data_IF_499363897036
#
_entry.id   IF_499363897036
#
_cell.length_a   1.000
_cell.length_b   1.000
_cell.length_c   1.000
_cell.angle_alpha   90.00
_cell.angle_beta   90.00
_cell.angle_gamma   90.00
#
_symmetry.space_group_name_H-M   'P 1'
#
loop_
_entity.id
_entity.type
_entity.pdbx_description
1 polymer ?
#
# COMPACT_ATOMS: atom_id res chain seq x y z
N UNK A 1 12.29 -2.14 0.20
CA UNK A 1 11.98 -0.70 0.34
C UNK A 1 11.25 -0.38 1.17
N UNK A 2 9.77 -1.02 0.67
CA UNK A 2 8.46 -0.96 1.93
C UNK A 2 8.23 -1.40 3.23
N UNK A 3 9.36 -2.63 3.32
CA UNK A 3 9.02 -2.90 4.85
C UNK A 3 9.61 -2.07 5.93
N UNK A 4 10.11 -1.37 5.50
CA UNK A 4 10.57 0.03 6.26
C UNK A 4 9.42 0.68 6.90
N UNK A 5 8.08 1.12 6.39
CA UNK A 5 7.11 1.40 6.77
C UNK A 5 6.47 0.65 8.14
N UNK A 6 6.42 -0.62 8.25
CA UNK A 6 6.64 -1.40 9.54
C UNK A 6 7.04 -0.52 10.67
N UNK A 7 7.92 0.14 10.28
CA UNK A 7 8.56 0.91 11.63
C UNK A 7 7.44 2.02 12.01
N UNK A 8 6.23 2.62 11.73
CA UNK A 8 5.22 3.10 12.12
C UNK A 8 4.28 2.78 12.86
N UNK A 9 3.57 1.94 12.37
CA UNK A 9 3.11 0.91 13.21
C UNK A 9 3.37 0.54 14.72
N UNK A 10 5.03 0.16 14.69
CA UNK A 10 5.56 -0.59 15.63
C UNK A 10 5.81 0.81 16.78
N UNK A 11 6.50 2.22 16.17
CA UNK A 11 6.39 3.21 17.34
C UNK A 11 4.88 4.07 17.90
N UNK A 12 3.52 3.76 16.76
CA UNK A 12 2.37 3.87 17.66
C UNK A 12 2.22 3.06 18.38
N UNK A 13 2.45 1.71 18.82
CA UNK A 13 2.27 0.76 19.26
C UNK A 13 3.12 1.13 20.52
N UNK A 14 4.45 0.94 20.01
CA UNK A 14 5.22 1.72 21.52
C UNK A 14 4.74 2.83 22.19
N UNK A 15 4.30 4.08 21.92
CA UNK A 15 4.06 4.86 22.50
C UNK A 15 2.63 4.65 23.28
N UNK A 16 1.83 4.00 22.64
CA UNK A 16 0.71 3.39 23.32
C UNK A 16 1.08 2.29 24.23
N UNK A 17 1.67 1.55 24.47
CA UNK A 17 2.48 0.52 25.64
C UNK A 17 3.10 1.12 26.23
N UNK A 18 3.81 2.01 26.49
CA UNK A 18 4.66 3.17 27.04
C UNK A 18 3.53 4.29 27.73
N UNK A 19 2.68 5.03 27.55
CA UNK A 19 1.53 5.38 28.23
C UNK A 19 0.66 4.41 29.35
N UNK A 20 0.31 3.11 28.62
CA UNK A 20 -0.19 2.59 29.41
C UNK A 20 1.13 1.88 30.80
N UNK A 21 2.30 1.42 30.52
CA UNK A 21 3.05 1.08 31.39
C UNK A 21 3.40 2.31 32.31
N UNK A 22 3.33 3.45 31.95
CA UNK A 22 3.45 4.82 33.25
C UNK A 22 2.34 4.77 33.79
N UNK A 23 1.29 4.22 33.73
CA UNK A 23 -0.53 4.36 34.13
C UNK A 23 -0.17 3.02 35.31
N UNK A 24 0.54 1.65 34.65
CA UNK A 24 0.40 0.66 35.84
C UNK A 24 1.20 0.54 36.66
N UNK A 25 2.25 1.67 36.73
CA UNK A 25 3.73 1.45 37.66
C UNK A 25 4.70 0.44 37.18
N UNK A 26 4.23 0.01 35.68
CA UNK A 26 5.66 -1.09 35.12
C UNK A 26 7.07 -0.16 35.30
N UNK A 27 7.70 -1.29 35.24
CA UNK A 27 9.61 -0.36 34.56
C UNK A 27 9.28 0.13 33.04
N UNK A 28 9.22 1.24 32.87
CA UNK A 28 8.96 1.99 31.44
C UNK A 28 10.81 1.72 30.65
N UNK A 29 11.78 1.76 32.07
CA UNK A 29 13.19 1.81 31.01
C UNK A 29 13.65 0.40 30.11
N UNK A 30 12.66 -0.97 31.13
CA UNK A 30 12.86 -2.48 30.50
C UNK A 30 12.19 -2.42 29.05
N UNK A 31 11.16 -1.96 29.12
CA UNK A 31 9.95 -1.63 27.65
C UNK A 31 10.77 -0.49 26.50
N UNK A 32 10.88 0.17 26.94
CA UNK A 32 11.74 0.93 25.70
C UNK A 32 12.75 0.53 25.24
N UNK A 33 14.00 -0.68 25.98
CA UNK A 33 14.66 -1.25 25.55
C UNK A 33 14.40 -2.04 24.69
N UNK A 34 13.73 -3.25 25.49
CA UNK A 34 12.84 -4.03 23.81
C UNK A 34 12.46 -3.32 22.69
N UNK A 35 10.98 -2.34 22.93
CA UNK A 35 10.93 -1.90 21.44
C UNK A 35 12.17 -0.92 20.78
N UNK A 36 12.85 -0.41 21.31
CA UNK A 36 14.11 -0.28 20.59
C UNK A 36 15.14 -1.23 20.07
N UNK A 37 14.85 -2.36 20.36
CA UNK A 37 15.57 -3.92 19.83
C UNK A 37 14.93 -4.04 18.56
N UNK A 38 13.70 -4.04 19.06
CA UNK A 38 12.82 -4.45 18.15
C UNK A 38 12.87 -3.43 16.84
N UNK A 39 12.44 -2.20 17.22
CA UNK A 39 12.38 -1.05 16.15
C UNK A 39 14.01 -1.19 15.35
N UNK A 40 15.19 -1.86 15.71
CA UNK A 40 16.09 -2.24 15.31
C UNK A 40 16.28 -3.39 13.99
N UNK A 41 15.66 -3.97 14.15
CA UNK A 41 15.87 -5.42 13.74
C UNK A 41 15.03 -5.13 12.23
N UNK A 42 13.72 -4.06 12.14
CA UNK A 42 13.03 -3.91 10.59
C UNK A 42 13.82 -3.27 9.83
N UNK A 43 14.68 -2.03 10.08
CA UNK A 43 15.75 -1.61 8.99
C UNK A 43 16.76 -2.29 8.47
N UNK A 44 17.34 -3.52 9.29
CA UNK A 44 18.17 -4.14 8.82
C UNK A 44 17.92 -4.94 7.34
N UNK A 45 17.02 -5.29 7.17
CA UNK A 45 16.62 -6.06 5.66
C UNK A 45 16.27 -5.16 4.56
N UNK A 46 16.36 -3.87 5.14
CA UNK A 46 16.58 -2.58 3.95
C UNK A 46 17.91 -2.11 3.68
N UNK A 47 19.08 -1.73 4.90
CA UNK A 47 20.59 -2.14 4.88
C UNK A 47 20.88 -2.58 4.15
N UNK A 48 21.30 -4.22 4.38
CA UNK A 48 21.40 -5.19 3.70
C UNK A 48 21.09 -5.14 1.87
N UNK A 49 20.02 -4.17 1.41
CA UNK A 49 19.75 -4.30 0.00
C UNK A 49 20.77 -3.30 -0.38
N UNK A 50 20.60 -1.92 0.63
CA UNK A 50 21.48 -0.69 0.38
C UNK A 50 23.48 -1.27 0.31
N UNK A 51 23.34 -2.43 1.20
CA UNK A 51 25.34 -2.63 1.12
C UNK A 51 25.49 -3.52 -0.08
N UNK A 52 24.01 -4.52 -0.74
CA UNK A 52 24.20 -5.33 -1.72
C UNK A 52 24.10 -4.67 -2.69
N UNK A 53 23.26 -3.21 -2.93
CA UNK A 53 23.47 -2.42 -4.54
C UNK A 53 24.87 -1.70 -3.92
N UNK A 54 25.49 -1.48 -3.04
CA UNK A 54 26.62 -0.71 -3.12
C UNK A 54 28.14 -1.76 -3.63
N UNK A 55 27.50 -2.87 -3.15
CA UNK A 55 28.91 -4.51 -3.41
C UNK A 55 28.60 -4.55 -5.01
N UNK A 56 27.69 -4.81 -5.58
CA UNK A 56 27.17 -4.97 -7.21
C UNK A 56 27.07 -3.56 -8.29
N UNK A 57 26.78 -2.23 -7.72
CA UNK A 57 26.67 -1.44 -8.65
C UNK A 57 27.34 -0.31 -8.09
N UNK A 58 28.47 -0.30 -7.55
CA UNK A 58 29.34 0.89 -6.41
C UNK A 58 28.08 1.49 -5.91
N UNK A 59 27.20 1.64 -5.82
CA UNK A 59 26.45 2.76 -5.27
C UNK A 59 25.34 2.12 -4.26
N UNK A 60 24.88 2.67 -2.96
CA UNK A 60 23.33 2.23 -2.10
C UNK A 60 22.44 2.75 -2.77
N UNK A 61 22.08 3.83 -3.77
CA UNK A 61 21.07 4.04 -3.99
C UNK A 61 20.74 3.85 -5.41
N UNK A 62 21.81 2.62 -6.23
CA UNK A 62 20.83 2.29 -7.57
C UNK A 62 20.01 2.52 -8.67
N UNK A 63 18.98 1.89 -7.37
CA UNK A 63 17.81 1.75 -7.70
C UNK A 63 16.86 2.45 -7.54
N UNK A 64 17.32 4.21 -7.74
CA UNK A 64 16.48 5.20 -7.75
C UNK A 64 16.95 5.32 -9.05
N UNK A 65 18.30 5.43 -9.14
CA UNK A 65 18.89 5.93 -10.99
C UNK A 65 18.25 5.11 -11.69
N UNK A 66 17.92 3.76 -10.95
CA UNK A 66 17.25 2.92 -12.47
C UNK A 66 16.09 3.14 -12.54
N UNK A 67 15.28 3.19 -11.22
CA UNK A 67 13.68 3.63 -11.26
C UNK A 67 13.75 4.94 -12.16
N UNK A 68 14.41 5.98 -11.81
CA UNK A 68 14.57 7.38 -12.76
C UNK A 68 14.42 7.16 -14.72
N UNK A 69 15.90 6.87 -14.45
CA UNK A 69 16.29 6.65 -16.01
C UNK A 69 15.41 5.37 -16.92
N UNK A 70 15.30 4.35 -16.45
CA UNK A 70 14.64 3.30 -16.84
C UNK A 70 13.26 3.25 -17.76
N UNK A 71 12.65 3.75 -16.17
CA UNK A 71 11.36 3.60 -15.98
C UNK A 71 10.66 4.96 -15.88
N UNK A 72 11.32 6.33 -15.71
CA UNK A 72 10.82 7.44 -15.62
C UNK A 72 10.04 7.79 -14.45
N UNK A 73 9.96 6.81 -13.08
CA UNK A 73 9.97 6.72 -12.26
C UNK A 73 10.53 7.67 -11.37
N UNK A 74 9.69 8.60 -10.60
CA UNK A 74 10.44 9.69 -9.69
C UNK A 74 9.22 9.70 -8.30
N UNK A 75 10.19 10.25 -7.09
CA UNK A 75 8.94 10.21 -6.56
C UNK A 75 8.00 12.06 -6.59
N UNK A 76 6.98 11.66 -6.43
CA UNK A 76 5.90 12.98 -6.47
C UNK A 76 4.75 12.87 -5.60
N UNK A 77 3.76 13.77 -5.88
CA UNK A 77 2.73 14.17 -4.58
C UNK A 77 2.03 13.33 -5.29
N UNK A 78 1.06 12.68 -4.67
CA UNK A 78 -0.47 11.90 -4.94
C UNK A 78 -1.05 12.53 -5.86
N UNK A 79 -1.53 14.00 -6.03
CA UNK A 79 -2.38 14.45 -7.02
C UNK A 79 -1.55 14.16 -8.40
N UNK A 80 -0.43 14.24 -8.56
CA UNK A 80 0.19 14.11 -9.87
C UNK A 80 -0.46 12.46 -10.46
N UNK A 81 0.84 11.51 -9.35
CA UNK A 81 -0.27 9.98 -9.79
C UNK A 81 -1.75 10.09 -10.28
N UNK A 82 -2.51 10.53 -9.39
CA UNK A 82 -4.19 10.49 -9.20
C UNK A 82 -4.73 11.14 -11.32
N UNK A 83 -3.77 12.25 -11.71
CA UNK A 83 -4.18 12.88 -12.51
C UNK A 83 -3.39 12.58 -13.82
N UNK A 84 -2.16 11.86 -13.67
CA UNK A 84 -1.37 10.55 -14.63
C UNK A 84 -2.75 9.49 -14.64
N UNK A 85 -3.31 8.97 -14.03
CA UNK A 85 -4.02 7.73 -13.99
C UNK A 85 -6.04 8.12 -15.12
N UNK A 86 -6.30 9.59 -13.68
CA UNK A 86 -7.49 9.99 -14.74
C UNK A 86 -7.21 10.35 -16.50
N UNK A 87 -5.92 11.25 -16.63
CA UNK A 87 -5.58 11.19 -17.99
C UNK A 87 -5.47 10.33 -18.56
N UNK A 88 -4.57 9.21 -18.29
CA UNK A 88 -4.98 7.85 -19.69
C UNK A 88 -5.98 7.24 -19.31
N UNK A 89 -6.70 7.35 -18.26
CA UNK A 89 -8.09 6.64 -18.52
C UNK A 89 -9.11 7.72 -19.42
N UNK A 90 -9.24 8.75 -19.98
CA UNK A 90 -9.66 9.63 -20.55
C UNK A 90 -9.51 9.73 -22.05
N UNK A 91 -8.32 9.05 -22.22
CA UNK A 91 -7.27 9.33 -23.33
C UNK A 91 -7.94 7.67 -24.35
N UNK A 92 -7.76 6.86 -23.11
CA UNK A 92 -8.04 5.26 -23.83
C UNK A 92 -9.80 5.06 -23.89
N UNK A 93 -10.31 5.80 -22.88
CA UNK A 93 -11.80 6.11 -23.58
C UNK A 93 -12.13 6.88 -24.85
N UNK A 94 -11.67 7.85 -24.84
CA UNK A 94 -11.62 8.53 -26.29
C UNK A 94 -11.30 7.81 -27.84
N UNK A 95 -10.31 6.96 -27.46
CA UNK A 95 -9.63 6.48 -28.33
C UNK A 95 -10.38 5.02 -28.51
N UNK A 96 -11.63 4.98 -27.71
CA UNK A 96 -12.42 3.26 -27.78
C UNK A 96 -11.32 2.65 -27.33
N UNK A 97 -10.34 2.46 -26.98
CA UNK A 97 -9.51 1.34 -26.52
C UNK A 97 -10.18 1.13 -24.99
N UNK A 98 -10.72 -0.04 -24.94
CA UNK A 98 -11.59 -0.48 -24.06
C UNK A 98 -10.64 -1.70 -23.31
N UNK A 99 -9.92 -2.31 -23.68
CA UNK A 99 -9.01 -3.29 -23.15
C UNK A 99 -8.06 -2.46 -22.53
N UNK A 100 -7.70 -1.61 -22.44
CA UNK A 100 -6.55 -0.72 -21.76
C UNK A 100 -7.25 0.23 -20.72
N UNK A 101 -8.53 1.11 -21.45
CA UNK A 101 -8.96 0.97 -19.94
C UNK A 101 -9.27 0.13 -19.07
N UNK A 102 -10.55 -0.63 -19.26
CA UNK A 102 -11.00 -1.78 -18.15
C UNK A 102 -9.58 -2.61 -17.75
N UNK A 103 -8.91 -2.68 -18.06
CA UNK A 103 -7.91 -3.63 -18.06
C UNK A 103 -6.48 -3.75 -17.08
N UNK A 104 -6.28 -1.71 -17.10
CA UNK A 104 -5.28 -1.05 -16.18
C UNK A 104 -5.61 0.07 -15.50
N UNK A 105 -6.58 0.65 -15.97
CA UNK A 105 -6.93 2.18 -15.74
C UNK A 105 -7.91 1.76 -14.86
N UNK A 106 -9.18 1.72 -15.00
CA UNK A 106 -10.46 1.55 -14.41
C UNK A 106 -9.70 0.85 -12.74
N UNK A 107 -9.02 -0.38 -12.80
CA UNK A 107 -9.29 -1.07 -11.90
C UNK A 107 -7.48 -0.45 -10.77
N UNK A 108 -6.58 0.80 -11.20
CA UNK A 108 -5.70 1.46 -10.55
C UNK A 108 -6.84 2.33 -9.74
N UNK A 109 -7.69 3.24 -10.36
CA UNK A 109 -8.59 3.89 -9.48
C UNK A 109 -9.46 3.75 -8.78
N UNK A 110 -10.31 2.24 -8.71
CA UNK A 110 -10.44 1.63 -7.77
C UNK A 110 -9.47 1.21 -6.95
N UNK A 111 -8.69 0.35 -7.40
CA UNK A 111 -7.95 0.40 -5.53
C UNK A 111 -7.55 1.73 -5.22
N UNK A 112 -7.14 2.58 -6.12
CA UNK A 112 -6.54 3.92 -4.72
C UNK A 112 -7.77 4.27 -4.19
N UNK A 113 -8.91 5.02 -4.52
CA UNK A 113 -9.53 5.26 -4.23
C UNK A 113 -10.98 4.69 -3.16
N UNK A 114 -10.96 3.53 -3.38
CA UNK A 114 -11.68 2.33 -3.21
C UNK A 114 -10.87 1.74 -2.03
N UNK A 115 -9.44 1.80 -1.73
CA UNK A 115 -8.66 1.18 -0.39
C UNK A 115 -9.13 2.77 0.71
N UNK A 116 -8.85 3.95 0.14
CA UNK A 116 -8.89 5.15 0.79
C UNK A 116 -10.47 5.37 1.39
N UNK A 117 -11.87 4.70 0.66
CA UNK A 117 -13.28 4.63 1.13
C UNK A 117 -13.65 3.60 1.99
N UNK A 118 -12.93 2.35 1.99
CA UNK A 118 -12.30 0.83 2.74
C UNK A 118 -12.37 2.16 4.10
N UNK A 119 -11.11 2.36 4.17
CA UNK A 119 -10.20 2.63 4.98
C UNK A 119 -10.96 4.07 5.90
N UNK A 120 -11.33 4.66 5.30
CA UNK A 120 -11.93 5.76 5.91
C UNK A 120 -13.46 5.52 7.04
N UNK A 121 -13.96 4.90 6.22
CA UNK A 121 -15.33 4.23 6.93
C UNK A 121 -14.75 3.27 7.99
N UNK A 122 -13.76 2.66 8.12
CA UNK A 122 -13.25 1.73 9.54
C UNK A 122 -12.24 2.29 10.28
N UNK A 123 -11.71 3.53 10.18
CA UNK A 123 -10.62 3.59 10.62
C UNK A 123 -10.78 4.24 12.02
N UNK A 124 -12.28 4.40 12.46
CA UNK A 124 -12.34 4.59 13.98
C UNK A 124 -13.00 3.10 14.85
N UNK A 125 -12.67 2.14 13.94
CA UNK A 125 -13.08 0.85 14.85
C UNK A 125 -11.84 -0.09 14.54
N UNK A 126 -10.76 0.70 13.61
CA UNK A 126 -9.21 -0.19 13.79
C UNK A 126 -7.98 0.28 14.69
N UNK A 127 -7.22 -0.42 15.02
CA UNK A 127 -6.37 0.26 16.12
C UNK A 127 -5.80 1.15 15.31
N UNK A 128 -5.60 2.01 16.02
CA UNK A 128 -4.61 3.25 15.34
C UNK A 128 -3.19 3.24 14.64
N UNK A 129 -2.38 2.36 15.24
CA UNK A 129 -1.09 1.83 14.48
C UNK A 129 -1.43 1.02 13.09
N UNK A 130 -2.51 0.50 13.14
CA UNK A 130 -3.09 0.14 11.64
C UNK A 130 -3.38 1.14 10.72
N UNK A 131 -3.95 2.04 10.74
CA UNK A 131 -4.52 3.30 10.34
C UNK A 131 -2.93 3.89 9.76
N UNK A 132 -2.45 4.18 10.78
CA UNK A 132 -1.16 4.30 10.79
C UNK A 132 0.09 4.23 9.73
N UNK A 133 -0.43 2.95 9.55
CA UNK A 133 0.64 1.75 9.00
C UNK A 133 -0.18 2.01 7.47
N UNK A 134 -1.21 1.90 7.21
CA UNK A 134 -1.83 2.38 6.00
C UNK A 134 -1.22 3.65 5.41
N UNK A 135 -1.76 4.62 6.08
CA UNK A 135 -1.36 6.04 5.87
C UNK A 135 -0.14 6.04 5.39
N UNK A 136 0.46 5.59 5.94
CA UNK A 136 2.56 5.80 5.44
C UNK A 136 2.69 4.57 3.96
N UNK A 137 2.00 3.74 4.43
CA UNK A 137 2.13 2.47 2.88
C UNK A 137 1.58 3.18 1.83
N UNK A 138 0.40 3.89 1.99
CA UNK A 138 -0.64 4.37 0.82
C UNK A 138 0.15 6.10 -0.13
N UNK A 139 1.02 6.60 1.05
CA UNK A 139 1.70 7.37 0.56
C UNK A 139 2.85 7.00 -0.15
N UNK A 140 4.04 5.80 0.26
CA UNK A 140 4.89 5.46 0.06
C UNK A 140 4.84 4.97 -1.72
N UNK A 141 3.16 4.21 -2.04
CA UNK A 141 2.92 3.27 -2.66
C UNK A 141 2.66 4.27 -3.58
N UNK A 142 1.69 5.29 -3.51
CA UNK A 142 0.86 6.00 -4.59
C UNK A 142 1.90 7.85 -4.41
N UNK A 143 2.57 7.96 -4.01
CA UNK A 143 3.84 8.93 -4.13
C UNK A 143 4.61 9.05 -5.06
N UNK A 144 4.57 8.49 -6.59
CA UNK A 144 5.25 8.21 -7.83
C UNK A 144 4.63 8.99 -8.60
N UNK A 145 5.52 9.85 -9.65
CA UNK A 145 4.76 10.26 -10.83
C UNK A 145 4.00 9.60 -11.59
N UNK A 146 3.84 8.23 -11.81
CA UNK A 146 3.04 7.79 -12.26
C UNK A 146 3.31 6.12 -11.71
N UNK A 147 1.69 5.14 -11.32
CA UNK A 147 1.49 4.14 -11.08
C UNK A 147 0.83 2.97 -12.13
N UNK A 148 1.33 1.99 -12.38
CA UNK A 148 0.67 0.98 -13.37
C UNK A 148 -0.01 0.13 -12.86
N UNK A 149 -0.10 -0.56 -11.49
CA UNK A 149 -0.02 -1.76 -10.78
C UNK A 149 -0.60 -1.34 -9.35
N UNK A 150 -1.49 -0.60 -9.18
CA UNK A 150 -2.00 0.39 -7.62
C UNK A 150 -2.49 -1.03 -7.26
N UNK A 151 -3.62 -1.90 -7.51
CA UNK A 151 -4.31 -2.80 -7.23
C UNK A 151 -2.99 -4.33 -6.31
N UNK A 152 -2.16 -4.60 -7.23
CA UNK A 152 -0.87 -5.28 -6.80
C UNK A 152 -0.26 -4.45 -5.62
N UNK A 153 0.43 -3.61 -5.41
CA UNK A 153 0.51 -2.38 -4.05
C UNK A 153 -0.02 -2.33 -3.12
N UNK A 154 -1.22 -2.48 -3.57
CA UNK A 154 -2.29 -2.14 -2.18
C UNK A 154 -2.74 -3.59 -2.22
N UNK A 155 -2.81 -4.42 -2.41
CA UNK A 155 -3.81 -5.73 -2.34
C UNK A 155 -2.15 -6.49 -0.45
N UNK A 156 -1.36 -5.74 -0.95
CA UNK A 156 -0.57 -6.80 0.49
C UNK A 156 -0.51 -5.74 1.48
N UNK A 157 -1.13 -4.79 1.46
CA UNK A 157 -1.38 -3.52 2.50
C UNK A 157 -2.88 -4.15 3.45
N UNK A 158 -2.15 -5.32 4.76
CA UNK A 158 -3.13 -6.24 5.21
C UNK A 158 -4.26 -5.20 6.20
N UNK A 159 -3.66 -3.50 6.62
CA UNK A 159 -4.83 -3.22 7.12
C UNK A 159 -6.51 -2.96 6.27
N UNK A 160 -6.15 -3.28 4.81
CA UNK A 160 -6.83 -2.52 4.11
C UNK A 160 -8.40 -4.12 4.35
N UNK A 161 -7.63 -5.34 4.39
CA UNK A 161 -8.20 -6.47 4.47
C UNK A 161 -8.93 -6.66 6.27
N UNK A 162 -8.31 -6.09 6.45
CA UNK A 162 -9.04 -5.91 8.07
C UNK A 162 -10.31 -4.73 8.56
N UNK A 163 -10.09 -3.93 7.00
CA UNK A 163 -11.13 -3.40 7.52
C UNK A 163 -12.22 -3.64 6.78
N UNK A 164 -12.24 -4.38 5.46
CA UNK A 164 -13.28 -5.14 4.56
C UNK A 164 -13.92 -6.34 5.62
N UNK A 165 -12.72 -7.08 6.49
CA UNK A 165 -13.69 -7.64 7.54
C UNK A 165 -14.58 -6.98 8.73
N UNK A 166 -13.80 -6.05 9.09
CA UNK A 166 -14.67 -4.86 9.93
C UNK A 166 -16.13 -4.55 8.91
N UNK A 167 -16.12 -4.40 7.75
CA UNK A 167 -17.54 -4.09 7.31
C UNK A 167 -18.01 -5.42 7.42
N UNK A 168 -17.91 -6.21 6.71
CA UNK A 168 -18.38 -7.77 6.63
C UNK A 168 -19.04 -8.53 7.34
N UNK A 169 -19.06 -7.49 9.14
CA UNK A 169 -19.58 -7.91 9.97
C UNK A 169 -21.25 -7.96 9.89
N UNK A 170 -21.56 -7.96 8.71
CA UNK A 170 -23.09 -7.73 8.27
C UNK A 170 -23.24 -8.60 7.53
N UNK A 171 -23.71 -9.35 6.95
CA UNK A 171 -23.96 -10.85 6.63
C UNK A 171 -24.36 -9.95 5.03
N UNK A 172 -25.63 -9.22 4.86
CA UNK A 172 -25.74 -8.45 3.69
C UNK A 172 -24.26 -7.72 2.41
N UNK A 173 -23.62 -7.43 3.74
CA UNK A 173 -22.42 -6.57 3.08
C UNK A 173 -20.95 -7.58 3.07
N UNK A 174 -21.28 -8.79 3.71
CA UNK A 174 -20.10 -9.87 3.50
C UNK A 174 -20.41 -10.42 1.89
N UNK A 175 -21.98 -11.18 1.85
CA UNK A 175 -22.25 -11.48 0.30
C UNK A 175 -22.47 -10.25 -0.75
N UNK A 176 -22.41 -9.39 -0.27
CA UNK A 176 -22.04 -7.94 -1.33
C UNK A 176 -20.52 -8.36 -1.74
N UNK A 177 -19.62 -8.11 -1.13
CA UNK A 177 -18.28 -8.10 -0.81
C UNK A 177 -17.63 -9.44 -1.88
N UNK A 178 -18.71 -10.41 -1.34
CA UNK A 178 -18.24 -11.96 -1.90
C UNK A 178 -18.17 -11.67 -3.40
N UNK A 179 -19.61 -11.89 -3.54
CA UNK A 179 -19.86 -11.66 -5.30
C UNK A 179 -19.27 -10.59 -6.20
N UNK A 180 -18.95 -9.28 -5.46
CA UNK A 180 -17.83 -8.05 -6.29
C UNK A 180 -16.45 -8.54 -6.31
N UNK A 181 -15.71 -9.23 -5.39
CA UNK A 181 -14.67 -9.90 -5.33
C UNK A 181 -14.82 -11.00 -6.57
N UNK A 182 -15.75 -11.81 -6.27
CA UNK A 182 -15.97 -13.43 -7.25
C UNK A 182 -16.05 -12.79 -8.57
N UNK A 183 -16.75 -12.14 -8.70
CA UNK A 183 -17.20 -11.35 -10.12
C UNK A 183 -16.06 -10.28 -10.96
N UNK A 184 -15.20 -9.74 -10.05
CA UNK A 184 -13.67 -9.02 -10.13
C UNK A 184 -12.82 -10.33 -10.85
N UNK A 185 -12.60 -11.10 -9.97
CA UNK A 185 -11.97 -12.17 -10.27
C UNK A 185 -12.34 -12.50 -11.65
N UNK A 186 -13.28 -13.19 -12.08
CA UNK A 186 -13.98 -13.75 -13.18
C UNK A 186 -13.18 -13.25 -14.53
N UNK A 187 -14.14 -11.70 -14.11
CA UNK A 187 -13.91 -10.85 -15.35
C UNK A 187 -12.49 -10.28 -16.03
N UNK A 188 -11.47 -10.35 -14.88
CA UNK A 188 -10.15 -10.24 -15.16
C UNK A 188 -9.10 -11.55 -15.49
N UNK A 189 -9.74 -12.83 -15.25
CA UNK A 189 -9.08 -14.08 -15.22
C UNK A 189 -9.29 -13.85 -16.95
N UNK A 190 -11.02 -13.59 -17.45
CA UNK A 190 -11.22 -14.05 -18.83
C UNK A 190 -10.36 -13.01 -19.90
N UNK A 191 -10.48 -11.70 -19.09
CA UNK A 191 -10.06 -10.71 -19.62
C UNK A 191 -7.57 -11.20 -20.12
N UNK A 192 -7.41 -11.86 -18.85
CA UNK A 192 -6.24 -12.10 -19.04
C UNK A 192 -5.42 -13.12 -19.94
N UNK A 193 -6.75 -13.95 -20.19
CA UNK A 193 -6.57 -15.19 -21.08
C UNK A 193 -7.48 -15.05 -22.39
N UNK A 194 -7.56 -13.97 -22.62
CA UNK A 194 -8.21 -13.02 -24.10
C UNK A 194 -6.66 -12.34 -24.17
N UNK A 195 -5.67 -12.59 -23.43
CA UNK A 195 -4.44 -11.35 -23.86
C UNK A 195 -4.68 -10.38 -23.90
N UNK A 196 -5.70 -9.24 -22.72
CA UNK A 196 -5.71 -7.78 -22.46
C UNK A 196 -4.22 -7.61 -21.90
N UNK A 197 -4.16 -6.56 -21.63
CA UNK A 197 -2.91 -6.28 -21.12
C UNK A 197 -4.15 -6.12 -19.71
N UNK A 198 -3.84 -6.84 -18.11
CA UNK A 198 -4.36 -6.27 -17.13
C UNK A 198 -3.15 -6.70 -16.04
N UNK A 199 -3.91 -5.64 -14.82
CA UNK A 199 -2.52 -4.67 -13.78
C UNK A 199 -2.20 -5.63 -13.31
#
# INVERSE_FOLDING_TARGET
VVGVVLMVPLIFEMVIDLVTAKKSGERIALKTLEFVGELLIVPLGFVSYLVLNQVISGSPLTFLTIQSEHWGQHISFFINTVRYQCDYLLRYLADNDIEHAVGLWIPNIIAIFGSLGIMAISAKRLRPSYVAYFIAYFILSTGTSWLLSAPRYLVVCFPIALALADQSRKKAVDVIWTIVCAAGLIVYLIAFLSDWQVF
#
